data_IF_343933424048
#
_entry.id   IF_343933424048
#
_cell.length_a   1.000
_cell.length_b   1.000
_cell.length_c   1.000
_cell.angle_alpha   90.00
_cell.angle_beta   90.00
_cell.angle_gamma   90.00
#
_symmetry.space_group_name_H-M   'P 1'
#
loop_
_entity.id
_entity.type
_entity.pdbx_description
1 polymer ?
#
# COMPACT_ATOMS: atom_id res chain seq x y z
N UNK A 1 1.83 18.10 4.29
CA UNK A 1 0.51 17.35 3.71
C UNK A 1 1.02 16.12 2.91
N UNK A 2 -0.38 15.38 2.60
CA UNK A 2 -0.45 14.20 2.42
C UNK A 2 -0.90 14.70 0.52
N UNK A 3 -0.29 15.08 0.21
CA UNK A 3 0.00 14.96 -1.31
C UNK A 3 0.79 14.64 -2.33
N UNK A 4 0.06 13.50 -3.10
CA UNK A 4 0.82 12.62 -4.16
C UNK A 4 2.09 13.25 -4.92
N UNK A 5 2.93 12.89 -4.46
CA UNK A 5 4.63 12.85 -5.55
C UNK A 5 4.60 11.92 -6.58
N UNK A 6 4.40 10.38 -6.01
CA UNK A 6 4.80 9.78 -7.07
C UNK A 6 3.28 8.63 -7.44
N UNK A 7 2.49 8.71 -8.41
CA UNK A 7 1.36 8.07 -8.59
C UNK A 7 2.08 6.76 -9.62
N UNK A 8 2.98 6.00 -8.91
CA UNK A 8 3.77 5.02 -9.93
C UNK A 8 4.27 3.70 -8.52
N UNK A 9 3.80 2.50 -9.27
CA UNK A 9 3.38 1.18 -8.57
C UNK A 9 5.01 0.90 -7.87
N UNK A 10 6.03 1.68 -8.86
CA UNK A 10 7.23 1.23 -8.46
C UNK A 10 8.13 1.76 -7.56
N UNK A 11 7.47 3.24 -7.37
CA UNK A 11 7.75 3.94 -6.20
C UNK A 11 6.66 4.61 -5.10
N UNK A 12 5.99 3.96 -4.92
CA UNK A 12 4.44 3.85 -4.03
C UNK A 12 4.60 3.32 -2.67
N UNK A 13 5.65 3.33 -1.63
CA UNK A 13 5.45 2.94 -0.37
C UNK A 13 5.46 3.52 0.76
N UNK A 14 5.42 3.06 1.82
CA UNK A 14 5.35 3.62 3.23
C UNK A 14 6.69 4.65 3.89
N UNK A 15 7.40 4.30 3.03
CA UNK A 15 8.71 5.26 3.42
C UNK A 15 9.42 5.82 1.96
N UNK A 16 8.75 6.28 1.57
CA UNK A 16 9.12 7.16 0.09
C UNK A 16 7.22 7.79 -0.68
N UNK A 17 6.48 7.20 -0.26
CA UNK A 17 5.35 7.57 -1.00
C UNK A 17 4.06 8.24 0.18
N UNK A 18 3.28 8.89 -0.28
CA UNK A 18 2.38 9.31 0.76
C UNK A 18 0.97 8.76 0.89
N UNK A 19 -0.16 8.56 1.42
CA UNK A 19 -0.93 7.89 1.66
C UNK A 19 -1.94 7.81 0.42
N UNK A 20 -1.97 9.26 -0.12
CA UNK A 20 -2.36 9.89 -1.35
C UNK A 20 -1.64 9.05 -2.59
N UNK A 21 -0.62 9.27 -2.46
CA UNK A 21 0.43 7.82 -3.82
C UNK A 21 -0.60 6.88 -3.86
N UNK A 22 -0.35 5.84 -2.66
CA UNK A 22 -0.99 4.52 -2.95
C UNK A 22 -2.35 4.52 -3.08
N UNK A 23 -3.11 5.19 -2.75
CA UNK A 23 -4.60 5.17 -3.36
C UNK A 23 -4.88 5.45 -4.76
N UNK A 24 -4.32 6.93 -5.16
CA UNK A 24 -4.39 7.20 -6.46
C UNK A 24 -3.53 6.00 -7.16
N UNK A 25 -2.37 5.51 -6.77
CA UNK A 25 -2.31 3.82 -7.44
C UNK A 25 -3.32 3.22 -7.42
N UNK A 26 -3.68 2.32 -6.50
CA UNK A 26 -4.42 1.52 -6.75
C UNK A 26 -5.52 2.12 -7.45
N UNK A 27 -6.17 3.04 -7.69
CA UNK A 27 -7.45 3.60 -8.85
C UNK A 27 -6.43 3.72 -9.94
N UNK A 28 -5.36 3.63 -10.10
CA UNK A 28 -5.19 4.18 -11.67
C UNK A 28 -4.74 2.72 -12.23
N UNK A 29 -3.71 1.84 -11.32
CA UNK A 29 -2.86 0.69 -11.83
C UNK A 29 -3.68 -0.27 -11.88
N UNK A 30 -3.20 -1.64 -12.51
CA UNK A 30 -4.39 -3.04 -12.29
C UNK A 30 -2.79 -3.89 -12.15
N UNK A 31 -2.72 -4.97 -11.62
CA UNK A 31 -1.86 -5.86 -11.47
C UNK A 31 -2.27 -7.07 -12.07
N UNK A 32 -1.41 -7.95 -12.01
CA UNK A 32 -1.60 -8.98 -12.95
C UNK A 32 -2.98 -10.33 -11.45
N UNK A 33 -2.86 -10.01 -10.41
CA UNK A 33 -3.68 -9.97 -9.48
C UNK A 33 -4.37 -9.04 -8.83
N UNK A 34 -5.54 -9.04 -8.08
CA UNK A 34 -5.42 -8.08 -7.64
C UNK A 34 -6.28 -8.53 -6.03
N UNK A 35 -5.85 -7.68 -4.49
CA UNK A 35 -6.65 -7.81 -3.52
C UNK A 35 -7.66 -7.51 -2.77
N UNK A 36 -9.07 -8.53 -2.67
CA UNK A 36 -9.94 -8.04 -1.92
C UNK A 36 -9.99 -6.97 -0.66
N UNK A 37 -10.65 -6.99 -0.15
CA UNK A 37 -11.08 -6.38 0.87
C UNK A 37 -10.70 -6.88 2.26
N UNK A 38 -11.06 -8.69 1.90
CA UNK A 38 -11.03 -9.67 2.97
C UNK A 38 -9.06 -10.05 2.71
N UNK A 39 -8.41 -9.52 1.92
CA UNK A 39 -6.56 -9.91 1.73
C UNK A 39 -6.77 -11.24 0.28
N UNK A 40 -7.84 -11.75 0.00
CA UNK A 40 -7.83 -12.80 -0.43
C UNK A 40 -7.50 -12.36 -2.27
N UNK A 41 -7.21 -13.00 -2.86
CA UNK A 41 -6.18 -12.57 -4.23
C UNK A 41 -7.12 -13.42 -5.18
N UNK A 42 -7.53 -12.50 -5.93
CA UNK A 42 -8.54 -11.96 -7.37
C UNK A 42 -7.88 -11.92 -8.97
N UNK A 43 -8.33 -12.81 -9.64
CA UNK A 43 -7.24 -12.23 -11.08
C UNK A 43 -7.82 -11.21 -11.56
N UNK A 44 -7.01 -10.29 -12.10
CA UNK A 44 -7.04 -8.92 -12.66
C UNK A 44 -6.90 -8.55 -14.00
N UNK A 45 -5.90 -8.43 -14.24
CA UNK A 45 -5.07 -8.21 -15.66
C UNK A 45 -4.98 -9.55 -16.04
N UNK A 46 -4.65 -10.84 -15.23
CA UNK A 46 -4.66 -12.15 -15.54
C UNK A 46 -6.27 -12.29 -15.59
N UNK A 47 -6.21 -13.87 -16.84
CA UNK A 47 -7.25 -14.67 -16.76
C UNK A 47 -7.34 -15.55 -15.90
N UNK A 48 -6.19 -16.46 -15.96
CA UNK A 48 -5.45 -17.36 -14.71
C UNK A 48 -3.79 -17.20 -15.14
N UNK A 49 -3.82 -18.21 -13.69
CA UNK A 49 -2.49 -18.54 -13.38
C UNK A 49 -2.37 -20.19 -13.10
N UNK A 50 -1.32 -20.64 -12.97
CA UNK A 50 -0.95 -21.78 -12.94
C UNK A 50 0.18 -22.20 -12.45
N UNK A 51 0.51 -22.92 -11.09
CA UNK A 51 1.54 -23.04 -10.49
C UNK A 51 2.39 -24.24 -10.49
N UNK A 52 3.36 -24.50 -10.64
CA UNK A 52 3.98 -25.64 -10.97
C UNK A 52 4.10 -26.78 -9.54
N UNK A 53 3.67 -27.81 -9.91
CA UNK A 53 3.92 -28.61 -8.22
C UNK A 53 5.02 -28.30 -7.75
N UNK A 54 6.22 -28.16 -7.83
CA UNK A 54 7.40 -28.03 -7.17
C UNK A 54 7.22 -26.07 -5.96
N UNK A 55 6.33 -25.55 -7.25
CA UNK A 55 6.17 -24.30 -6.59
C UNK A 55 7.26 -22.97 -7.05
N UNK A 56 7.98 -23.61 -8.33
CA UNK A 56 9.14 -22.82 -8.59
C UNK A 56 8.97 -21.81 -10.00
N UNK A 57 7.68 -22.44 -10.61
CA UNK A 57 7.00 -22.34 -11.84
C UNK A 57 5.61 -21.46 -11.78
N UNK A 58 5.47 -20.40 -12.23
CA UNK A 58 4.14 -19.51 -12.03
C UNK A 58 3.73 -19.37 -13.73
N UNK A 59 3.25 -19.75 -14.37
CA UNK A 59 2.63 -19.16 -15.51
C UNK A 59 1.11 -18.20 -15.70
N UNK A 60 0.94 -17.24 -15.99
CA UNK A 60 0.17 -15.93 -16.11
C UNK A 60 -0.14 -16.42 -17.66
N UNK A 61 -1.73 -15.88 -17.82
CA UNK A 61 -2.06 -16.43 -19.21
C UNK A 61 -3.29 -14.70 -19.10
N UNK A 62 -3.15 -13.41 -19.97
CA UNK A 62 -3.62 -12.34 -19.40
C UNK A 62 -5.00 -12.37 -20.44
N UNK A 63 -5.82 -11.12 -20.03
CA UNK A 63 -6.96 -11.28 -20.59
C UNK A 63 -7.12 -10.86 -21.98
N UNK A 64 -7.50 -11.10 -22.59
CA UNK A 64 -7.94 -10.93 -24.02
C UNK A 64 -8.68 -9.40 -24.24
N UNK A 65 -8.03 -8.57 -25.04
CA UNK A 65 -8.31 -7.04 -25.61
C UNK A 65 -8.14 -5.69 -24.22
N UNK A 66 -7.54 -5.95 -23.08
CA UNK A 66 -6.59 -4.99 -22.35
C UNK A 66 -5.91 -4.46 -23.23
N UNK A 67 -6.82 -2.80 -22.74
CA UNK A 67 -6.03 -1.62 -23.16
C UNK A 67 -5.36 -0.31 -21.93
N UNK A 68 -4.36 -0.04 -21.94
CA UNK A 68 -4.39 0.90 -21.44
C UNK A 68 -5.13 2.39 -21.30
N UNK A 69 -5.30 3.08 -20.59
CA UNK A 69 -6.31 4.69 -20.70
C UNK A 69 -5.76 5.21 -21.72
N UNK A 70 -4.50 5.25 -22.71
CA UNK A 70 -4.30 6.21 -24.05
C UNK A 70 -5.20 4.93 -24.89
N UNK A 71 -5.40 3.83 -24.74
CA UNK A 71 -6.36 2.85 -25.88
C UNK A 71 -5.08 1.90 -26.37
N UNK A 72 -4.03 1.99 -25.53
CA UNK A 72 -2.93 1.22 -26.49
C UNK A 72 -2.96 0.01 -25.70
N UNK A 73 -2.37 -1.34 -26.50
CA UNK A 73 -2.86 -2.39 -26.37
C UNK A 73 -2.05 -3.09 -25.02
N UNK A 74 -2.18 -3.79 -23.84
CA UNK A 74 -1.88 -4.54 -22.72
C UNK A 74 -1.27 -5.76 -23.27
N UNK A 75 0.21 -6.02 -23.26
CA UNK A 75 0.86 -7.47 -23.32
C UNK A 75 1.77 -7.89 -22.42
N UNK A 76 2.30 -9.22 -22.84
CA UNK A 76 3.47 -9.85 -21.28
C UNK A 76 4.76 -8.76 -21.72
N UNK A 77 4.59 -8.29 -22.47
CA UNK A 77 6.04 -7.19 -22.59
C UNK A 77 5.49 -6.40 -21.16
N UNK A 78 5.09 -6.03 -21.39
CA UNK A 78 4.71 -4.59 -20.17
C UNK A 78 4.63 -5.08 -18.77
N UNK A 79 4.21 -6.33 -18.48
CA UNK A 79 4.75 -7.03 -17.50
C UNK A 79 5.91 -7.60 -17.24
N UNK A 80 7.07 -8.04 -18.23
CA UNK A 80 8.17 -8.21 -17.83
C UNK A 80 9.32 -6.84 -17.93
N UNK A 81 8.56 -6.11 -18.85
CA UNK A 81 9.19 -4.40 -18.22
C UNK A 81 9.51 -4.38 -17.07
N UNK A 82 7.97 -4.42 -16.81
CA UNK A 82 7.37 -3.41 -15.22
C UNK A 82 8.88 -4.33 -14.28
N UNK A 83 8.39 -5.66 -13.93
CA UNK A 83 8.88 -6.73 -13.04
C UNK A 83 11.07 -6.47 -13.37
N UNK A 84 11.16 -6.42 -14.49
CA UNK A 84 12.58 -6.20 -14.45
C UNK A 84 13.04 -4.95 -13.66
N UNK A 85 12.21 -3.59 -14.51
CA UNK A 85 12.66 -2.27 -13.79
C UNK A 85 11.79 -2.55 -12.49
N UNK A 86 11.25 -2.79 -11.88
CA UNK A 86 11.10 -2.82 -10.47
C UNK A 86 12.91 -3.87 -9.32
N UNK A 87 12.99 -4.61 -10.24
CA UNK A 87 14.37 -5.16 -10.24
C UNK A 87 15.55 -4.39 -10.24
N UNK A 88 15.80 -3.45 -11.08
CA UNK A 88 16.55 -3.02 -11.20
C UNK A 88 17.25 -2.09 -10.37
N UNK A 89 18.10 -1.81 -9.78
CA UNK A 89 19.17 -0.71 -8.57
C UNK A 89 18.61 0.45 -8.95
N UNK A 90 18.57 0.70 -10.28
CA UNK A 90 18.76 2.49 -10.63
C UNK A 90 17.12 2.80 -10.58
N UNK A 91 16.20 1.88 -10.52
CA UNK A 91 14.82 2.33 -10.26
C UNK A 91 14.95 3.01 -8.38
N UNK A 92 15.75 2.30 -7.48
CA UNK A 92 15.34 2.68 -6.23
C UNK A 92 14.27 2.13 -5.75
N UNK A 93 13.68 1.24 -6.75
CA UNK A 93 12.35 0.41 -6.25
C UNK A 93 12.47 -0.38 -4.64
N UNK A 94 11.91 0.46 -3.49
CA UNK A 94 11.44 -0.61 -2.75
C UNK A 94 10.85 -2.07 -2.48
N UNK A 95 10.47 -2.41 -4.26
CA UNK A 95 9.40 -3.78 -4.37
C UNK A 95 10.92 -4.32 -5.05
N UNK A 96 12.12 -4.12 -5.05
CA UNK A 96 12.94 -4.67 -5.45
C UNK A 96 13.41 -5.72 -5.73
N UNK A 97 13.52 -6.01 -3.43
CA UNK A 97 13.93 -7.30 -2.85
C UNK A 97 12.50 -8.38 -3.43
N UNK A 98 11.41 -7.99 -3.42
CA UNK A 98 10.27 -9.08 -3.71
C UNK A 98 10.51 -9.82 -5.33
N UNK A 99 11.72 -9.49 -6.15
CA UNK A 99 11.65 -9.69 -7.39
C UNK A 99 13.26 -10.43 -7.73
N UNK A 100 13.86 -10.40 -6.31
CA UNK A 100 15.28 -11.15 -6.61
C UNK A 100 15.41 -12.47 -6.73
N UNK A 101 16.09 -12.71 -7.57
CA UNK A 101 16.14 -14.15 -8.53
C UNK A 101 15.03 -14.92 -9.03
N UNK A 102 13.78 -13.91 -9.42
CA UNK A 102 13.08 -14.47 -10.52
C UNK A 102 13.48 -13.80 -11.98
N UNK A 103 13.38 -15.21 -12.77
CA UNK A 103 13.55 -15.02 -14.00
C UNK A 103 12.46 -15.09 -14.67
N UNK A 104 11.91 -14.39 -15.81
CA UNK A 104 11.14 -14.34 -16.68
C UNK A 104 11.21 -14.77 -18.13
N UNK A 105 9.61 -15.65 -18.80
CA UNK A 105 9.82 -15.90 -19.77
C UNK A 105 9.01 -15.73 -20.81
N UNK A 106 8.92 -15.19 -21.62
CA UNK A 106 7.59 -14.34 -22.17
C UNK A 106 7.08 -15.97 -23.47
N UNK A 107 6.09 -16.60 -22.97
CA UNK A 107 5.98 -17.72 -23.95
C UNK A 107 4.98 -17.02 -25.36
N UNK A 108 3.98 -15.74 -25.16
CA UNK A 108 3.57 -15.29 -26.37
C UNK A 108 2.93 -13.84 -25.98
N UNK A 109 2.10 -12.86 -26.73
CA UNK A 109 1.79 -12.22 -26.34
C UNK A 109 1.11 -11.54 -25.02
N UNK A 110 0.21 -12.64 -24.98
CA UNK A 110 -0.81 -12.97 -23.49
C UNK A 110 0.16 -13.81 -22.56
N UNK A 111 0.65 -14.30 -22.59
CA UNK A 111 1.38 -15.69 -21.93
C UNK A 111 3.04 -14.95 -21.40
N UNK A 112 2.71 -15.44 -20.10
CA UNK A 112 4.42 -14.85 -18.88
C UNK A 112 4.32 -16.28 -18.10
N UNK A 113 5.70 -16.50 -18.41
CA UNK A 113 6.07 -17.07 -16.94
C UNK A 113 7.21 -16.39 -15.95
N UNK A 114 6.77 -16.94 -14.70
CA UNK A 114 7.90 -16.57 -13.52
C UNK A 114 8.60 -17.71 -13.23
N UNK A 115 10.07 -17.65 -12.84
CA UNK A 115 10.83 -19.04 -12.94
C UNK A 115 11.36 -18.10 -11.19
N UNK A 116 10.93 -19.14 -10.39
CA UNK A 116 11.70 -19.05 -8.88
C UNK A 116 13.05 -19.92 -8.58
N UNK A 117 13.79 -19.66 -8.00
CA UNK A 117 14.75 -20.29 -7.69
C UNK A 117 14.97 -21.18 -6.30
N UNK A 118 13.45 -20.86 -5.74
CA UNK A 118 13.04 -21.71 -4.67
C UNK A 118 11.70 -21.14 -4.19
N UNK A 119 10.69 -22.00 -3.44
CA UNK A 119 9.37 -22.20 -3.41
C UNK A 119 9.35 -20.80 -2.36
N UNK A 120 8.20 -19.70 -2.59
CA UNK A 120 8.09 -18.10 -2.24
C UNK A 120 6.68 -18.25 -2.08
N UNK A 121 5.91 -18.69 -0.43
CA UNK A 121 4.54 -18.43 -0.26
C UNK A 121 4.38 -17.26 -0.41
N UNK A 122 4.54 -16.10 -0.68
CA UNK A 122 3.70 -14.93 -0.90
C UNK A 122 4.02 -14.45 -1.88
N UNK A 123 4.80 -15.29 -3.11
CA UNK A 123 4.69 -14.95 -4.22
C UNK A 123 3.86 -14.21 -5.43
N UNK A 124 2.84 -14.85 -5.04
CA UNK A 124 0.99 -13.92 -5.61
C UNK A 124 0.28 -13.10 -5.45
N UNK A 125 1.33 -12.71 -4.07
CA UNK A 125 0.80 -11.29 -3.59
C UNK A 125 1.58 -10.49 -3.88
N UNK A 126 2.86 -10.71 -4.43
CA UNK A 126 3.81 -9.61 -4.97
C UNK A 126 3.74 -9.44 -6.47
N UNK A 127 2.64 -9.84 -7.09
CA UNK A 127 1.98 -10.18 -8.51
C UNK A 127 0.56 -9.13 -8.54
N UNK A 128 0.68 -8.74 -7.56
CA UNK A 128 -0.82 -7.32 -7.18
C UNK A 128 0.17 -6.02 -7.36
N UNK A 129 1.28 -6.25 -7.90
CA UNK A 129 2.22 -4.91 -7.95
C UNK A 129 1.75 -4.31 -9.68
N UNK A 130 0.97 -2.88 -9.56
CA UNK A 130 0.88 -2.63 -10.82
C UNK A 130 1.59 -1.83 -11.68
N UNK A 131 1.33 -2.55 -13.20
CA UNK A 131 1.94 -3.01 -14.35
C UNK A 131 2.14 -1.72 -15.14
N UNK A 132 3.47 -1.29 -15.47
CA UNK A 132 3.51 0.01 -15.94
C UNK A 132 3.85 -0.28 -17.63
N UNK A 133 2.91 0.82 -18.06
CA UNK A 133 3.41 0.63 -19.75
C UNK A 133 4.35 0.74 -20.23
N UNK A 134 4.61 -0.13 -21.15
CA UNK A 134 6.26 -0.37 -21.74
C UNK A 134 6.95 0.85 -22.23
N UNK A 135 5.78 1.37 -23.42
CA UNK A 135 5.54 2.22 -24.71
C UNK A 135 6.31 3.27 -24.17
N UNK A 136 5.53 4.01 -22.71
CA UNK A 136 5.84 4.91 -22.33
C UNK A 136 7.21 5.12 -21.15
N UNK A 137 7.32 3.90 -20.56
CA UNK A 137 7.94 4.32 -19.16
C UNK A 137 9.96 3.63 -19.78
N UNK A 138 9.81 2.74 -20.76
CA UNK A 138 11.19 2.39 -21.74
C UNK A 138 11.92 3.42 -22.25
N UNK A 139 11.19 4.39 -22.59
CA UNK A 139 12.25 5.79 -23.22
C UNK A 139 12.60 6.72 -21.70
N UNK A 140 11.91 6.63 -20.75
CA UNK A 140 12.52 7.67 -19.62
C UNK A 140 13.68 6.89 -19.12
N UNK A 141 14.78 8.31 -18.96
CA UNK A 141 15.71 7.76 -18.09
C UNK A 141 15.87 7.88 -16.73
N UNK A 142 16.57 6.61 -15.95
CA UNK A 142 16.44 6.26 -15.01
C UNK A 142 17.01 7.46 -13.95
N UNK A 143 17.45 8.45 -13.79
CA UNK A 143 17.80 9.78 -12.99
C UNK A 143 16.71 10.42 -13.38
N UNK A 144 15.75 10.44 -14.45
CA UNK A 144 14.26 11.10 -14.03
C UNK A 144 13.04 10.64 -13.91
N UNK A 145 13.38 9.35 -13.28
CA UNK A 145 12.51 8.06 -13.11
C UNK A 145 11.01 8.46 -12.28
N UNK A 146 11.83 9.25 -11.18
CA UNK A 146 11.30 9.84 -9.77
C UNK A 146 10.27 11.23 -10.42
N UNK A 147 11.44 12.32 -11.01
CA UNK A 147 10.70 13.31 -11.11
C UNK A 147 9.66 13.32 -12.39
N UNK A 148 9.64 12.30 -13.29
CA UNK A 148 9.00 12.29 -14.39
C UNK A 148 7.37 13.14 -14.20
N UNK A 149 6.62 13.68 -14.77
CA UNK A 149 5.53 14.17 -15.21
C UNK A 149 4.48 12.97 -14.90
N UNK A 150 4.91 11.68 -15.65
CA UNK A 150 4.09 10.99 -15.41
C UNK A 150 3.33 10.13 -14.23
N UNK A 151 4.67 10.35 -12.95
CA UNK A 151 3.98 10.56 -11.66
C UNK A 151 3.06 11.29 -11.13
N UNK A 152 2.51 12.38 -11.84
CA UNK A 152 1.50 13.24 -11.38
C UNK A 152 0.28 12.96 -12.04
N UNK A 153 0.54 12.54 -13.63
CA UNK A 153 -0.54 12.18 -14.40
C UNK A 153 -0.78 10.77 -15.08
N UNK A 154 -0.18 9.90 -14.71
CA UNK A 154 0.03 8.44 -14.88
C UNK A 154 -1.16 8.17 -15.96
N UNK A 155 -0.54 7.32 -16.86
CA UNK A 155 -1.50 6.16 -17.49
C UNK A 155 -1.52 4.87 -17.13
N UNK A 156 -2.08 4.66 -16.45
CA UNK A 156 -2.64 3.13 -16.36
C UNK A 156 -3.60 2.42 -16.91
N UNK A 157 -4.15 1.07 -16.22
CA UNK A 157 -5.08 0.00 -16.80
C UNK A 157 -6.09 -0.20 -15.70
N UNK A 158 -5.88 0.56 -14.18
CA UNK A 158 -7.01 0.39 -13.31
C UNK A 158 -8.27 0.73 -13.87
N UNK A 159 -9.08 0.83 -12.44
CA UNK A 159 -10.89 1.40 -12.66
C UNK A 159 -10.82 2.81 -13.27
N UNK A 160 -9.84 3.57 -12.92
CA UNK A 160 -9.92 5.04 -12.93
C UNK A 160 -8.76 5.65 -13.44
N UNK A 161 -8.94 6.67 -14.51
CA UNK A 161 -7.71 7.40 -15.11
C UNK A 161 -7.96 8.96 -14.50
N UNK A 162 -6.91 9.93 -14.79
CA UNK A 162 -6.76 11.27 -14.40
C UNK A 162 -7.91 11.64 -15.21
N UNK A 163 -8.65 12.59 -15.08
CA UNK A 163 -9.23 14.00 -15.64
C UNK A 163 -8.71 15.11 -15.73
N UNK A 164 -8.25 15.77 -14.17
CA UNK A 164 -7.89 16.74 -14.05
C UNK A 164 -6.92 17.09 -12.82
N UNK A 165 -5.92 18.12 -12.75
CA UNK A 165 -5.36 18.21 -11.40
C UNK A 165 -5.45 19.44 -11.15
N UNK A 166 -6.36 19.88 -9.86
CA UNK A 166 -6.12 21.74 -9.34
C UNK A 166 -4.46 21.28 -8.54
N UNK A 167 -4.17 22.63 -8.34
CA UNK A 167 -2.44 22.74 -7.90
C UNK A 167 -2.47 24.45 -7.71
N UNK A 168 -1.74 24.45 -6.33
CA UNK A 168 -1.50 26.03 -5.54
C UNK A 168 0.12 25.96 -5.92
N UNK A 169 0.40 27.08 -5.88
CA UNK A 169 2.27 27.29 -6.54
C UNK A 169 2.99 27.38 -5.02
N UNK A 170 3.84 26.74 -4.67
CA UNK A 170 4.18 27.33 -3.53
C UNK A 170 5.15 28.66 -3.29
N UNK A 171 5.84 28.71 -2.14
CA UNK A 171 6.74 29.81 -1.93
C UNK A 171 7.83 29.68 -2.92
N UNK A 172 8.16 28.39 -3.54
CA UNK A 172 9.16 28.21 -4.07
C UNK A 172 9.07 28.05 -5.24
N UNK A 173 8.01 28.13 -5.83
CA UNK A 173 7.37 28.33 -6.98
C UNK A 173 7.22 26.73 -7.69
N UNK A 174 6.80 25.81 -7.29
CA UNK A 174 6.59 24.47 -6.97
C UNK A 174 5.10 23.94 -7.50
N UNK A 175 4.56 23.48 -8.20
CA UNK A 175 2.96 23.12 -8.58
C UNK A 175 2.23 21.87 -7.64
N UNK A 176 2.27 22.31 -6.62
CA UNK A 176 1.56 21.19 -5.41
C UNK A 176 0.32 20.95 -5.85
N UNK A 177 0.38 19.79 -6.42
CA UNK A 177 -1.03 19.26 -5.70
C UNK A 177 -2.43 19.29 -4.96
N UNK A 178 -3.96 19.78 -4.98
CA UNK A 178 -4.52 20.55 -3.97
C UNK A 178 -5.93 18.82 -4.36
N UNK A 179 -5.95 18.88 -5.41
CA UNK A 179 -7.42 17.82 -5.70
C UNK A 179 -6.80 17.25 -7.82
N UNK A 180 -7.20 15.67 -7.65
CA UNK A 180 -7.10 14.95 -8.38
C UNK A 180 -9.01 15.04 -9.05
N UNK A 181 -9.51 15.24 -10.07
CA UNK A 181 -10.48 14.18 -10.27
C UNK A 181 -10.24 13.01 -11.37
N UNK A 182 -10.95 12.13 -11.11
CA UNK A 182 -10.74 10.76 -11.81
C UNK A 182 -11.87 10.79 -12.31
N UNK A 183 -11.79 9.77 -13.58
CA UNK A 183 -12.81 9.81 -14.40
C UNK A 183 -13.19 7.65 -14.33
N UNK A 184 -14.19 7.05 -14.46
CA UNK A 184 -13.85 6.19 -14.39
C UNK A 184 -13.59 5.44 -16.15
N UNK A 185 -12.62 4.36 -16.42
CA UNK A 185 -12.63 3.80 -17.44
C UNK A 185 -13.00 2.77 -17.87
N UNK A 186 -14.19 2.61 -18.93
CA UNK A 186 -15.17 2.23 -18.76
C UNK A 186 -14.28 0.80 -19.71
N UNK A 187 -13.00 0.39 -19.88
CA UNK A 187 -12.56 -0.83 -20.65
C UNK A 187 -11.68 -1.77 -19.22
N UNK A 188 -12.08 -1.22 -18.09
CA UNK A 188 -11.11 -2.02 -16.94
C UNK A 188 -11.35 -3.67 -17.05
N UNK A 189 -10.50 -4.19 -16.55
CA UNK A 189 -10.52 -5.76 -16.87
C UNK A 189 -11.57 -6.65 -16.12
N UNK A 190 -12.18 -5.60 -14.44
CA UNK A 190 -12.78 -6.35 -13.85
C UNK A 190 -14.59 -5.25 -14.33
N UNK A 191 -14.03 -4.73 -15.25
CA UNK A 191 -15.86 -4.02 -15.56
C UNK A 191 -15.90 -2.74 -15.22
N UNK A 192 -16.81 -2.00 -15.82
CA UNK A 192 -17.39 -0.60 -15.54
C UNK A 192 -17.54 -0.54 -14.40
N UNK A 193 -16.56 0.63 -13.69
CA UNK A 193 -16.76 1.33 -12.28
C UNK A 193 -18.40 2.11 -12.09
N UNK A 194 -19.23 1.90 -11.16
CA UNK A 194 -20.44 2.11 -11.06
C UNK A 194 -20.04 3.90 -10.77
N UNK A 195 -19.08 4.68 -10.01
CA UNK A 195 -19.34 5.74 -9.38
C UNK A 195 -17.97 6.50 -11.38
N UNK A 196 -19.42 7.15 -11.99
CA UNK A 196 -18.57 7.97 -13.14
C UNK A 196 -17.43 9.31 -13.07
N UNK A 197 -16.73 9.59 -11.47
CA UNK A 197 -16.44 10.48 -11.16
C UNK A 197 -15.62 10.33 -9.63
N UNK A 198 -14.64 10.52 -9.60
CA UNK A 198 -13.96 10.57 -7.76
C UNK A 198 -13.08 11.98 -7.88
N UNK A 199 -14.01 12.74 -7.35
CA UNK A 199 -12.62 13.63 -6.91
C UNK A 199 -11.78 13.72 -5.31
N UNK A 200 -10.67 13.24 -5.36
CA UNK A 200 -9.82 13.10 -3.86
C UNK A 200 -9.06 14.96 -4.10
N UNK A 201 -9.52 15.00 -2.78
CA UNK A 201 -9.43 16.49 -2.55
C UNK A 201 -8.01 16.41 -1.31
N UNK A 202 -7.03 16.90 -0.90
CA UNK A 202 -5.94 16.81 -0.24
C UNK A 202 -6.02 18.14 0.71
N UNK A 203 -6.20 17.67 2.37
CA UNK A 203 -6.24 18.66 3.58
C UNK A 203 -4.91 18.77 4.05
N UNK A 204 -4.47 19.49 4.86
CA UNK A 204 -3.25 20.07 5.70
C UNK A 204 -3.74 19.38 7.00
N UNK A 205 -4.63 19.51 7.43
CA UNK A 205 -4.91 19.31 9.12
C UNK A 205 -6.39 17.70 8.76
N UNK A 206 -6.27 17.81 9.95
CA UNK A 206 -7.80 16.86 10.25
C UNK A 206 -8.75 17.83 10.34
N UNK A 207 -8.72 19.05 11.26
CA UNK A 207 -9.93 20.07 11.09
C UNK A 207 -10.26 20.61 10.53
N UNK A 208 -10.00 21.01 9.15
CA UNK A 208 -10.10 21.59 7.46
C UNK A 208 -11.03 20.05 6.91
N UNK A 209 -10.52 18.80 7.31
CA UNK A 209 -10.73 17.54 6.61
C UNK A 209 -12.21 17.73 7.26
N UNK A 210 -12.53 17.66 8.77
CA UNK A 210 -13.99 17.48 9.20
C UNK A 210 -14.93 18.46 9.37
N UNK A 211 -14.07 20.03 8.29
CA UNK A 211 -15.26 20.81 8.22
C UNK A 211 -15.54 20.59 7.08
N UNK A 212 -14.63 20.46 6.08
CA UNK A 212 -15.42 20.08 4.90
C UNK A 212 -16.56 19.05 4.41
N UNK A 213 -16.16 18.22 5.19
CA UNK A 213 -17.47 16.90 5.94
C UNK A 213 -18.65 17.66 6.24
N UNK A 214 -19.21 18.40 6.98
CA UNK A 214 -20.13 19.44 8.14
C UNK A 214 -20.08 20.17 6.64
N UNK A 215 -19.86 20.81 6.06
CA UNK A 215 -20.70 21.68 4.53
C UNK A 215 -20.86 21.05 4.05
N UNK A 216 -20.96 19.56 3.53
CA UNK A 216 -20.87 18.73 2.48
C UNK A 216 -20.46 19.10 1.76
N UNK A 217 -18.76 19.04 1.48
CA UNK A 217 -17.71 19.37 0.59
C UNK A 217 -17.22 18.05 -0.21
N UNK A 218 -17.43 17.42 1.20
CA UNK A 218 -16.84 15.86 1.09
C UNK A 218 -17.71 14.95 1.18
N UNK A 219 -17.86 13.72 0.32
CA UNK A 219 -18.94 12.72 0.89
C UNK A 219 -18.09 11.72 1.33
N UNK A 220 -17.03 12.04 1.68
CA UNK A 220 -16.11 10.63 2.74
C UNK A 220 -15.15 11.29 2.94
N UNK A 221 -14.18 10.38 4.10
CA UNK A 221 -13.12 10.91 4.55
C UNK A 221 -12.55 9.28 5.39
N UNK A 222 -11.33 9.27 5.18
CA UNK A 222 -10.46 8.17 5.95
C UNK A 222 -9.88 8.58 6.60
N UNK A 223 -8.96 7.70 7.91
CA UNK A 223 -8.06 8.30 8.31
C UNK A 223 -7.74 9.31 9.71
N UNK A 224 -9.42 9.29 10.29
CA UNK A 224 -9.27 10.37 11.20
C UNK A 224 -9.21 10.06 12.50
N UNK A 225 -9.12 11.01 13.45
CA UNK A 225 -9.06 10.07 14.71
C UNK A 225 -10.50 9.81 15.72
N UNK A 226 -10.27 9.15 16.52
CA UNK A 226 -11.14 8.35 16.99
C UNK A 226 -12.12 9.63 17.91
N UNK A 227 -11.77 11.01 18.20
CA UNK A 227 -12.15 12.39 18.87
C UNK A 227 -12.85 13.03 17.34
N UNK A 228 -12.36 12.94 16.08
CA UNK A 228 -13.42 13.16 15.45
C UNK A 228 -14.48 12.59 14.69
N UNK A 229 -13.87 10.87 14.46
CA UNK A 229 -15.41 10.35 14.51
C UNK A 229 -16.26 10.27 15.28
N UNK A 230 -16.19 9.49 16.34
CA UNK A 230 -17.19 10.46 17.38
C UNK A 230 -18.14 11.49 17.31
N UNK A 231 -17.48 13.04 17.05
CA UNK A 231 -18.11 13.94 16.64
C UNK A 231 -18.90 14.01 15.32
N UNK A 232 -18.33 13.34 14.53
CA UNK A 232 -19.69 12.95 12.89
C UNK A 232 -20.12 11.82 13.54
N UNK A 233 -20.26 11.25 14.20
CA UNK A 233 -21.67 9.66 14.42
C UNK A 233 -22.96 10.29 14.73
N UNK A 234 -23.88 9.82 14.34
CA UNK A 234 -25.36 10.67 14.26
C UNK A 234 -25.42 11.75 13.68
N UNK A 235 -24.51 12.32 13.05
CA UNK A 235 -24.72 13.19 12.19
C UNK A 235 -25.23 13.14 10.76
N UNK A 236 -25.73 11.92 10.01
CA UNK A 236 -26.19 11.75 9.08
C UNK A 236 -24.97 10.56 8.18
N UNK A 237 -23.89 10.21 8.82
CA UNK A 237 -22.79 9.95 8.54
C UNK A 237 -22.40 8.64 9.29
N UNK A 238 -22.33 7.33 8.58
CA UNK A 238 -22.08 6.04 8.68
C UNK A 238 -20.38 6.04 8.65
N UNK A 239 -20.00 6.04 9.97
CA UNK A 239 -18.78 5.90 11.05
C UNK A 239 -18.23 4.23 10.66
N UNK A 240 -17.52 3.96 10.02
CA UNK A 240 -16.91 2.74 10.12
C UNK A 240 -15.60 2.48 10.43
N UNK A 241 -15.27 1.49 11.39
CA UNK A 241 -13.87 1.30 12.14
C UNK A 241 -13.24 -0.08 11.57
N UNK A 242 -11.98 -0.07 11.23
CA UNK A 242 -11.67 -1.13 10.49
C UNK A 242 -9.83 -1.40 11.26
N UNK A 243 -9.66 -2.13 11.97
CA UNK A 243 -8.28 -2.68 12.09
C UNK A 243 -7.46 -2.55 11.34
N UNK A 244 -5.97 -1.66 11.29
CA UNK A 244 -5.28 -1.30 10.67
C UNK A 244 -4.47 -2.82 11.16
N UNK A 245 -4.08 -3.06 10.03
CA UNK A 245 -2.67 -3.95 9.81
C UNK A 245 -1.11 -3.30 10.58
N UNK A 246 -1.07 -2.62 11.69
CA UNK A 246 0.30 -1.83 12.42
C UNK A 246 0.27 -1.90 13.71
N UNK A 247 1.21 -2.68 13.62
CA UNK A 247 1.86 -2.51 14.90
C UNK A 247 2.68 -1.49 15.80
N UNK A 248 2.13 -0.79 16.61
CA UNK A 248 3.29 0.04 17.14
C UNK A 248 4.10 -0.15 18.67
N UNK A 249 5.28 -0.01 18.18
CA UNK A 249 6.73 -0.60 18.62
C UNK A 249 7.47 0.71 19.01
N UNK A 250 8.25 0.26 20.51
CA UNK A 250 9.72 0.69 20.53
C UNK A 250 10.85 0.22 20.37
N UNK A 251 11.64 0.29 19.55
CA UNK A 251 12.60 -0.54 19.67
C UNK A 251 13.92 0.05 20.54
N UNK A 252 14.08 -0.54 21.30
CA UNK A 252 15.60 -0.69 21.77
C UNK A 252 17.21 -0.19 21.25
N UNK A 253 17.66 0.65 20.96
CA UNK A 253 18.74 0.62 19.95
C UNK A 253 20.03 0.30 21.19
N UNK A 254 20.46 -1.02 20.99
CA UNK A 254 21.32 -1.22 21.76
C UNK A 254 22.84 -1.07 21.25
N UNK A 255 23.36 -0.48 20.35
CA UNK A 255 24.23 -0.04 19.78
C UNK A 255 24.62 1.48 19.73
N UNK A 256 23.49 2.06 20.62
CA UNK A 256 23.69 3.44 20.55
C UNK A 256 23.52 4.14 22.24
N UNK A 257 23.17 2.71 23.10
CA UNK A 257 23.06 2.61 24.47
C UNK A 257 23.14 1.61 24.99
N UNK A 258 24.47 1.41 25.76
CA UNK A 258 24.59 -0.26 26.56
C UNK A 258 23.96 -0.48 27.63
N UNK A 259 23.34 0.29 28.48
CA UNK A 259 22.36 0.32 28.81
C UNK A 259 20.84 -0.72 28.49
N UNK A 260 20.56 -0.54 27.43
CA UNK A 260 19.88 -1.30 26.48
C UNK A 260 20.05 -2.81 26.55
N UNK A 261 21.42 -3.22 26.30
CA UNK A 261 22.02 -4.23 26.20
C UNK A 261 21.40 -5.37 27.22
N UNK A 262 21.41 -4.90 28.73
CA UNK A 262 20.80 -5.96 29.87
C UNK A 262 19.62 -6.11 29.09
N UNK A 263 18.61 -7.51 29.17
CA UNK A 263 17.54 -7.76 29.25
C UNK A 263 16.57 -7.33 30.65
N UNK A 264 17.10 -7.48 31.84
CA UNK A 264 16.38 -6.81 32.62
C UNK A 264 15.85 -5.45 32.32
N UNK A 265 16.35 -4.50 32.18
CA UNK A 265 16.36 -3.25 31.70
C UNK A 265 15.16 -3.02 30.82
N UNK A 266 15.48 -3.67 29.86
CA UNK A 266 14.35 -3.53 28.49
C UNK A 266 13.35 -4.56 29.45
N UNK A 267 12.36 -5.55 29.81
CA UNK A 267 11.87 -5.81 30.75
C UNK A 267 11.45 -4.92 31.87
N UNK A 268 12.39 -4.56 32.78
CA UNK A 268 11.79 -3.46 33.33
C UNK A 268 10.99 -2.08 32.79
N UNK A 269 11.35 -1.61 31.65
CA UNK A 269 10.66 -0.80 31.17
C UNK A 269 10.15 -1.20 30.47
N UNK A 270 9.11 -2.59 29.92
CA UNK A 270 8.04 -3.33 29.31
C UNK A 270 6.68 -2.92 30.47
N UNK A 271 7.72 -3.66 31.17
CA UNK A 271 6.63 -3.53 32.47
C UNK A 271 6.05 -2.05 33.29
N UNK A 272 7.03 -1.14 33.33
CA UNK A 272 6.60 0.04 33.75
C UNK A 272 5.67 1.24 32.98
N UNK A 273 5.35 0.40 31.30
CA UNK A 273 4.82 1.40 30.88
C UNK A 273 3.32 0.90 31.03
N UNK A 274 2.28 1.88 31.01
CA UNK A 274 0.79 1.52 31.21
C UNK A 274 0.24 1.13 30.03
N UNK A 275 0.70 0.15 29.37
CA UNK A 275 -0.30 0.25 27.81
C UNK A 275 -1.80 0.21 27.74
N UNK A 276 -2.51 0.07 29.17
CA UNK A 276 -3.80 0.31 28.96
C UNK A 276 -4.26 1.36 28.99
N UNK A 277 -3.99 2.66 30.02
CA UNK A 277 -4.18 3.92 30.03
C UNK A 277 -3.41 4.92 28.75
N UNK A 278 -2.17 3.99 27.87
CA UNK A 278 -2.01 4.60 26.36
C UNK A 278 -3.00 4.69 25.41
N UNK A 279 -3.74 3.07 25.45
CA UNK A 279 -4.85 2.95 24.82
C UNK A 279 -5.88 3.80 24.85
N UNK A 280 -6.71 3.93 26.21
CA UNK A 280 -7.51 4.45 26.47
C UNK A 280 -7.69 6.44 26.58
N UNK A 281 -6.37 6.93 26.72
CA UNK A 281 -6.28 8.13 26.96
C UNK A 281 -5.76 8.81 25.28
N UNK A 282 -4.79 7.93 24.51
CA UNK A 282 -4.25 8.30 23.87
C UNK A 282 -5.08 8.02 22.06
N UNK A 283 -5.51 6.96 22.14
CA UNK A 283 -6.37 5.84 21.16
C UNK A 283 -7.69 5.78 21.28
N UNK A 284 -8.21 6.77 22.72
CA UNK A 284 -10.11 6.29 22.73
C UNK A 284 -10.24 5.35 23.24
N UNK A 285 -9.28 4.23 23.22
CA UNK A 285 -9.71 2.21 23.38
C UNK A 285 -9.69 1.74 21.73
N UNK A 286 -9.09 2.40 20.82
CA UNK A 286 -9.06 2.42 19.39
C UNK A 286 -7.60 1.70 19.06
N UNK A 287 -7.30 0.83 20.30
CA UNK A 287 -6.05 -0.26 19.98
C UNK A 287 -5.88 -1.01 20.87
N UNK A 288 -5.68 -2.79 20.10
CA UNK A 288 -4.98 -3.71 20.71
C UNK A 288 -4.20 -3.74 21.28
N UNK A 289 -4.20 -4.13 22.91
CA UNK A 289 -2.77 -4.75 23.26
C UNK A 289 -2.04 -5.97 22.91
N UNK A 290 -0.92 -5.31 22.65
CA UNK A 290 -0.39 -6.49 22.25
C UNK A 290 0.88 -7.06 22.77
N UNK A 291 1.06 -8.13 23.46
CA UNK A 291 2.36 -9.48 23.92
C UNK A 291 3.60 -9.26 22.57
N UNK A 292 2.79 -9.84 21.60
CA UNK A 292 3.39 -10.33 20.38
C UNK A 292 3.89 -9.58 19.41
N UNK A 293 5.40 -9.68 18.86
CA UNK A 293 5.38 -8.99 17.57
C UNK A 293 4.11 -9.31 16.68
N UNK A 294 3.29 -10.09 16.37
CA UNK A 294 2.38 -10.75 15.78
C UNK A 294 1.22 -10.23 16.16
N UNK A 295 0.54 -9.28 15.59
CA UNK A 295 -1.01 -8.85 15.55
C UNK A 295 -1.98 -10.59 16.04
N UNK A 296 -2.70 -10.49 16.89
CA UNK A 296 -4.09 -11.45 17.16
C UNK A 296 -4.83 -11.34 15.35
N UNK A 297 -5.48 -12.67 15.71
CA UNK A 297 -6.09 -13.10 13.93
C UNK A 297 -4.79 -12.95 12.76
N UNK A 298 -3.65 -12.98 12.79
CA UNK A 298 -2.59 -13.53 11.60
C UNK A 298 -1.96 -14.64 11.56
N UNK A 299 -1.66 -15.35 10.62
CA UNK A 299 -1.16 -17.06 10.71
C UNK A 299 0.41 -16.99 11.97
N UNK A 300 0.66 -17.88 12.50
CA UNK A 300 1.28 -17.83 13.64
C UNK A 300 1.67 -17.13 14.87
N UNK A 301 0.22 -16.08 15.13
CA UNK A 301 -0.06 -15.54 16.32
C UNK A 301 -0.08 -16.70 17.43
N UNK A 302 0.76 -16.34 18.50
CA UNK A 302 0.53 -17.23 20.06
C UNK A 302 0.54 -16.20 21.12
N UNK A 303 -0.54 -16.56 22.03
CA UNK A 303 -1.28 -16.02 23.07
C UNK A 303 0.46 -16.25 23.82
N UNK A 304 0.85 -15.02 24.31
CA UNK A 304 2.03 -15.52 24.93
C UNK A 304 1.41 -16.04 26.62
N UNK A 305 2.14 -17.23 26.54
CA UNK A 305 1.51 -17.77 27.92
C UNK A 305 2.13 -17.17 28.63
N UNK A 306 1.45 -16.71 29.86
CA UNK A 306 1.65 -15.46 30.66
C UNK A 306 2.37 -16.61 31.93
N UNK A 307 4.19 -16.18 31.80
CA UNK A 307 4.92 -16.69 32.61
C UNK A 307 5.10 -15.71 33.82
N UNK A 308 4.51 -16.07 34.93
CA UNK A 308 5.03 -15.95 36.48
C UNK A 308 4.52 -14.25 36.62
N UNK A 309 3.63 -14.36 38.29
CA UNK A 309 3.36 -13.26 38.84
C UNK A 309 4.29 -12.55 39.54
N UNK A 310 4.53 -11.34 39.17
CA UNK A 310 5.71 -10.14 40.27
C UNK A 310 6.21 -10.37 41.24
N UNK A 311 5.07 -11.61 41.88
CA UNK A 311 5.85 -12.13 43.04
C UNK A 311 6.97 -12.84 43.40
N UNK A 312 7.28 -13.74 42.22
CA UNK A 312 8.09 -14.60 41.85
C UNK A 312 9.89 -14.23 41.71
N UNK A 313 9.45 -12.78 41.09
CA UNK A 313 10.46 -12.26 40.59
C UNK A 313 11.68 -11.42 41.75
N UNK A 314 10.50 -11.18 43.09
CA UNK A 314 11.27 -10.43 44.30
C UNK A 314 11.82 -11.25 45.15
N UNK A 315 11.53 -12.83 45.12
CA UNK A 315 11.83 -13.86 46.12
C UNK A 315 13.31 -14.74 45.75
N UNK A 316 13.94 -14.56 44.95
CA UNK A 316 15.06 -14.93 44.79
C UNK A 316 16.49 -14.36 45.52
N UNK A 317 17.15 -15.07 46.27
CA UNK A 317 18.22 -14.79 47.38
C UNK A 317 19.49 -14.19 46.19
#
# INVERSE_FOLDING_TARGET
>A
MNTPAHINPLLDTSEIGSEADRDLTALVYSGLLRAKSDGSLIPDLAEEYLVSPDGLTYTFTLKKNLTWHDGEKITADDVIFTIKTAGDSRTKSPKRANWDGVELERVDDLTIKFLLKKPYAPFLENTTIGILPKHIWEAIDFNRFDTNNYNKKPIGSGPYQIDSIETVTTKNGDQLPVSYTLKAFSRFALGKPYLSTIKMVFYRNEDDLVAAVARGDVHAINSISPKSAEGLSGKGYRVLHTPLPRVLAVFFNQNQAPIFVDSAVRKALTLAVPKTKLINNVLAGYGTMLDSPIPPGNLGYKIATTETPLAELMTRP
#
